data_IF_005897552526
#
_entry.id   IF_005897552526
#
_cell.length_a   1.000
_cell.length_b   1.000
_cell.length_c   1.000
_cell.angle_alpha   90.00
_cell.angle_beta   90.00
_cell.angle_gamma   90.00
#
_symmetry.space_group_name_H-M   'P 1'
#
loop_
_entity.id
_entity.type
_entity.pdbx_description
1 polymer ?
#
# COMPACT_ATOMS: atom_id res chain seq x y z
N UNK A 1 9.90 15.04 -1.65
CA UNK A 1 11.04 14.74 -1.91
C UNK A 1 11.36 13.41 -2.41
N UNK A 2 11.79 13.18 -3.40
CA UNK A 2 12.28 12.25 -4.19
C UNK A 2 13.12 11.06 -3.13
N UNK A 3 12.88 9.54 -3.46
CA UNK A 3 13.46 8.79 -2.31
C UNK A 3 14.06 7.79 -3.53
N UNK A 4 15.77 8.38 -3.96
CA UNK A 4 16.84 7.32 -4.67
C UNK A 4 16.93 6.17 -4.37
N UNK A 5 17.06 5.16 -4.50
CA UNK A 5 17.25 3.84 -4.52
C UNK A 5 16.68 3.39 -3.51
N UNK A 6 14.98 3.18 -2.96
CA UNK A 6 14.26 2.69 -2.69
C UNK A 6 14.28 1.30 -1.93
N UNK A 7 14.83 0.87 -0.54
CA UNK A 7 14.62 -0.03 -0.36
C UNK A 7 13.29 -0.74 0.49
N UNK A 8 12.70 -1.64 0.52
CA UNK A 8 11.18 -1.93 0.67
C UNK A 8 11.65 -2.76 2.02
N UNK A 9 10.81 -2.95 2.84
CA UNK A 9 10.07 -4.27 3.51
C UNK A 9 8.80 -4.23 4.24
N UNK A 10 7.89 -5.35 3.46
CA UNK A 10 6.14 -5.29 3.79
C UNK A 10 6.02 -6.08 4.81
N UNK A 11 4.95 -5.91 4.84
CA UNK A 11 4.26 -6.60 6.38
C UNK A 11 2.74 -6.40 5.69
N UNK A 12 1.56 -7.77 6.07
CA UNK A 12 0.41 -7.48 5.43
C UNK A 12 0.00 -8.37 6.25
N UNK A 13 -1.49 -8.04 6.24
CA UNK A 13 -2.46 -8.59 6.80
C UNK A 13 -3.74 -8.34 6.10
N UNK A 14 -4.59 -9.99 6.23
CA UNK A 14 -6.18 -10.12 6.25
C UNK A 14 -6.62 -10.37 7.12
N UNK A 15 -7.94 -10.04 7.21
CA UNK A 15 -8.93 -10.41 8.05
C UNK A 15 -9.18 -11.35 8.06
N UNK A 16 -8.79 -12.30 9.03
CA UNK A 16 -9.53 -14.31 8.80
C UNK A 16 -10.99 -13.83 9.45
N UNK A 17 -12.14 -14.88 8.48
CA UNK A 17 -13.21 -14.77 8.80
C UNK A 17 -14.17 -14.39 10.07
N UNK A 18 -14.39 -14.16 10.22
CA UNK A 18 -15.76 -13.64 11.03
C UNK A 18 -17.09 -14.09 10.05
N UNK A 19 -17.42 -15.09 10.96
CA UNK A 19 -18.71 -15.58 10.57
C UNK A 19 -20.29 -15.06 9.92
N UNK A 20 -19.94 -13.33 9.88
CA UNK A 20 -20.70 -12.45 10.19
C UNK A 20 -20.42 -11.02 8.92
N UNK A 21 -18.57 -11.77 8.61
CA UNK A 21 -18.39 -9.86 8.17
C UNK A 21 -18.34 -10.18 6.68
N UNK A 22 -19.91 -9.47 6.09
CA UNK A 22 -19.84 -9.13 4.46
C UNK A 22 -18.48 -8.51 3.82
N UNK A 23 -17.40 -8.23 4.46
CA UNK A 23 -16.41 -7.98 3.51
C UNK A 23 -15.32 -8.11 4.27
N UNK A 24 -13.99 -8.69 3.23
CA UNK A 24 -12.67 -8.85 4.02
C UNK A 24 -11.92 -7.79 3.84
N UNK A 25 -10.99 -7.64 4.65
CA UNK A 25 -9.88 -5.78 4.88
C UNK A 25 -8.72 -6.68 4.53
N UNK A 26 -8.01 -6.06 3.96
CA UNK A 26 -6.31 -6.22 3.70
C UNK A 26 -5.84 -5.26 3.85
N UNK A 27 -5.07 -5.58 4.75
CA UNK A 27 -3.67 -4.24 4.68
C UNK A 27 -2.48 -4.59 4.43
N UNK A 28 -2.26 -3.89 3.76
CA UNK A 28 -0.16 -4.15 3.65
C UNK A 28 0.62 -2.86 4.43
N UNK A 29 1.38 -2.76 5.03
CA UNK A 29 2.34 -1.75 5.60
C UNK A 29 3.72 -2.44 4.35
N UNK A 30 4.44 -1.31 4.66
CA UNK A 30 5.54 -1.29 4.22
C UNK A 30 6.82 0.06 5.20
N UNK A 31 8.05 -0.63 5.13
CA UNK A 31 9.27 -0.07 5.35
C UNK A 31 9.62 0.91 4.17
N UNK A 32 10.16 2.00 4.47
CA UNK A 32 10.83 2.77 3.17
C UNK A 32 11.81 3.44 3.70
N UNK A 33 12.83 3.01 2.96
CA UNK A 33 14.12 3.41 3.60
C UNK A 33 14.44 4.31 1.55
N UNK A 34 14.92 5.24 2.05
CA UNK A 34 15.89 5.93 1.38
C UNK A 34 17.31 6.29 1.33
N UNK A 35 18.03 6.21 0.28
CA UNK A 35 19.80 6.60 0.49
C UNK A 35 20.05 7.67 0.97
N UNK A 36 19.31 8.55 0.74
CA UNK A 36 19.38 10.19 1.43
C UNK A 36 18.42 10.26 2.34
N UNK A 37 18.10 9.33 2.78
CA UNK A 37 17.80 9.38 4.15
C UNK A 37 16.13 10.58 4.21
N UNK A 38 15.51 10.38 3.19
CA UNK A 38 13.99 10.84 3.00
C UNK A 38 13.02 10.20 3.48
N UNK A 39 12.13 10.46 4.48
CA UNK A 39 11.15 10.32 5.32
C UNK A 39 9.91 10.67 5.21
N UNK A 40 9.86 11.25 4.48
CA UNK A 40 8.30 12.17 4.33
C UNK A 40 7.70 12.53 2.90
N UNK A 41 8.57 10.94 2.20
CA UNK A 41 7.56 10.86 1.02
C UNK A 41 6.08 10.82 0.58
N UNK A 42 5.61 11.11 -0.45
CA UNK A 42 4.36 11.12 -0.38
C UNK A 42 4.04 9.62 -1.65
N UNK A 43 3.57 8.88 -1.01
CA UNK A 43 3.14 7.78 -1.35
C UNK A 43 1.34 7.51 -2.22
N UNK A 44 1.54 6.65 -3.13
CA UNK A 44 0.29 6.22 -3.86
C UNK A 44 0.24 5.14 -4.08
N UNK A 45 -1.22 4.47 -3.69
CA UNK A 45 -0.83 2.86 -3.87
C UNK A 45 -1.99 2.65 -5.16
N UNK A 46 -1.79 1.69 -6.07
CA UNK A 46 -2.43 1.07 -6.84
C UNK A 46 -2.83 -0.57 -6.79
N UNK A 47 -3.92 -0.91 -6.29
CA UNK A 47 -4.12 -2.26 -6.27
C UNK A 47 -5.38 -3.29 -7.32
N UNK A 48 -4.55 -3.68 -7.98
CA UNK A 48 -4.91 -3.85 -8.70
C UNK A 48 -6.05 -3.02 -10.01
N UNK A 49 -5.28 -2.01 -10.34
CA UNK A 49 -5.50 -1.12 -11.04
C UNK A 49 -6.72 -0.06 -10.29
N UNK A 50 -6.92 0.06 -9.17
CA UNK A 50 -7.42 0.64 -8.56
C UNK A 50 -6.98 2.15 -7.47
N UNK A 51 -6.95 3.16 -7.40
CA UNK A 51 -6.06 3.87 -6.58
C UNK A 51 -6.79 3.88 -5.43
N UNK A 52 -5.73 3.71 -3.96
CA UNK A 52 -5.96 3.51 -2.39
C UNK A 52 -5.39 4.73 -1.55
N UNK A 53 -5.59 5.76 -0.70
CA UNK A 53 -4.90 6.20 -0.17
C UNK A 53 -3.42 5.68 0.68
N UNK A 54 -2.23 6.39 1.03
CA UNK A 54 -1.30 5.40 1.97
C UNK A 54 -1.74 6.61 2.94
N UNK A 55 -1.56 6.07 4.27
CA UNK A 55 -1.48 6.78 5.51
C UNK A 55 0.40 6.66 5.85
N UNK A 56 0.77 7.45 6.21
CA UNK A 56 1.60 7.04 7.17
C UNK A 56 1.80 6.79 8.45
N UNK A 57 2.42 5.64 8.82
CA UNK A 57 2.56 5.47 9.95
C UNK A 57 3.17 5.92 11.48
N UNK A 58 2.76 5.53 12.47
CA UNK A 58 3.83 6.16 13.40
C UNK A 58 5.73 6.42 13.50
N UNK A 59 5.22 5.61 13.18
CA UNK A 59 7.37 4.92 12.79
C UNK A 59 7.73 5.75 11.54
N UNK A 60 8.77 6.31 11.83
CA UNK A 60 9.44 7.20 10.70
C UNK A 60 9.75 5.68 9.64
N UNK A 61 9.28 6.55 8.13
CA UNK A 61 9.34 5.19 6.95
C UNK A 61 8.26 4.41 7.06
N UNK A 62 6.95 4.05 7.76
CA UNK A 62 6.40 3.16 7.88
C UNK A 62 5.05 3.88 7.06
N UNK A 63 4.66 3.29 5.83
CA UNK A 63 3.23 3.98 5.18
C UNK A 63 2.41 2.43 5.06
N UNK A 64 1.01 2.84 4.89
CA UNK A 64 -0.11 1.76 5.32
C UNK A 64 -0.81 1.89 4.34
N UNK A 65 -1.58 0.78 3.35
CA UNK A 65 -2.68 1.23 2.32
C UNK A 65 -3.66 -0.16 2.88
N UNK A 66 -4.45 0.01 2.84
CA UNK A 66 -5.84 -0.69 3.26
C UNK A 66 -6.87 -0.84 1.89
N UNK A 67 -7.62 -1.60 2.19
CA UNK A 67 -8.99 -1.92 1.06
C UNK A 67 -10.07 -3.12 1.11
N UNK A 68 -11.10 -2.96 1.13
CA UNK A 68 -11.80 -4.01 1.07
C UNK A 68 -12.58 -4.56 0.23
N UNK A 69 -12.88 -5.40 -0.05
CA UNK A 69 -13.74 -6.03 -0.89
C UNK A 69 -14.52 -6.85 -0.20
N UNK A 70 -15.75 -7.33 -0.77
CA UNK A 70 -16.98 -8.14 -0.49
C UNK A 70 -16.53 -9.39 -0.47
N UNK A 71 -16.82 -10.21 0.53
CA UNK A 71 -16.35 -11.42 1.18
C UNK A 71 -16.37 -12.61 -0.18
N UNK A 72 -17.55 -12.52 -1.17
CA UNK A 72 -17.92 -13.64 -1.85
C UNK A 72 -16.52 -13.12 -3.12
N UNK A 73 -16.41 -11.89 -3.11
CA UNK A 73 -15.05 -11.24 -4.19
C UNK A 73 -14.01 -11.38 -4.19
N UNK A 74 -13.52 -11.54 -2.68
CA UNK A 74 -12.58 -11.56 -1.80
C UNK A 74 -11.60 -13.02 -2.22
N UNK A 75 -11.45 -13.47 -2.97
CA UNK A 75 -10.58 -14.65 -3.60
C UNK A 75 -9.68 -14.78 -2.81
N UNK A 76 -8.86 -16.12 -2.79
CA UNK A 76 -7.61 -16.61 -2.11
C UNK A 76 -6.70 -16.43 -3.48
N UNK A 77 -5.60 -15.76 -3.30
CA UNK A 77 -4.64 -15.78 -4.34
C UNK A 77 -2.97 -14.37 -4.00
N UNK A 78 -3.09 -13.82 -5.04
CA UNK A 78 -1.71 -12.76 -5.07
C UNK A 78 -2.55 -11.52 -5.79
N UNK A 79 -2.34 -10.75 -4.67
CA UNK A 79 -3.10 -9.09 -4.95
C UNK A 79 -2.14 -7.95 -5.22
N UNK A 80 -1.64 -7.95 -6.19
CA UNK A 80 -0.81 -6.58 -7.02
C UNK A 80 -0.86 -5.30 -5.89
N UNK A 81 0.22 -5.22 -5.33
CA UNK A 81 0.03 -3.89 -4.94
C UNK A 81 0.88 -2.51 -5.37
N UNK A 82 0.87 -1.87 -5.94
CA UNK A 82 2.23 -0.55 -6.29
C UNK A 82 2.25 0.56 -5.44
N UNK A 83 3.29 0.69 -5.07
CA UNK A 83 3.51 1.85 -4.78
C UNK A 83 4.20 2.78 -5.62
N UNK A 84 3.50 3.83 -5.58
CA UNK A 84 4.26 5.59 -6.32
C UNK A 84 4.50 6.47 -5.68
N UNK A 85 5.54 7.21 -6.17
CA UNK A 85 6.04 8.54 -5.89
C UNK A 85 5.08 9.55 -6.80
N UNK A 86 5.35 10.76 -6.20
CA UNK A 86 4.73 12.08 -7.32
C UNK A 86 5.00 12.10 -8.30
N UNK A 87 6.24 11.88 -8.81
CA UNK A 87 6.82 11.95 -9.88
C UNK A 87 6.02 11.09 -11.05
N UNK A 88 6.31 9.56 -10.33
CA UNK A 88 6.08 8.15 -11.24
C UNK A 88 4.70 8.27 -11.72
N UNK A 89 3.45 8.42 -10.45
CA UNK A 89 2.28 8.52 -9.87
C UNK A 89 1.59 9.57 -11.32
N UNK A 90 2.16 10.78 -11.78
CA UNK A 90 2.08 12.13 -12.38
C UNK A 90 2.46 11.36 -14.04
N UNK A 91 3.12 10.59 -14.31
CA UNK A 91 3.49 9.87 -15.50
C UNK A 91 2.71 8.95 -15.85
N UNK A 92 1.66 8.16 -15.10
CA UNK A 92 0.84 7.13 -15.27
C UNK A 92 -0.46 7.80 -15.89
N UNK A 93 -0.55 9.04 -15.79
CA UNK A 93 -1.74 10.03 -16.07
C UNK A 93 -1.57 10.83 -17.08
N UNK A 94 -0.34 10.44 -17.89
CA UNK A 94 0.07 11.09 -19.34
C UNK A 94 -0.15 10.16 -20.38
#
# INVERSE_FOLDING_TARGET
EPCPEPTIVPSYYTTSDAVIASESVFVVEISLLCKNGAQNVALYADVNGKQFPVTRGQDVGRYQVSWSLEHRQAQSGTYEVKFFDEESYSALRK
#
